data_IF_815861582120
#
_entry.id   IF_815861582120
#
_cell.length_a   1.000
_cell.length_b   1.000
_cell.length_c   1.000
_cell.angle_alpha   90.00
_cell.angle_beta   90.00
_cell.angle_gamma   90.00
#
_symmetry.space_group_name_H-M   'P 1'
#
loop_
_entity.id
_entity.type
_entity.pdbx_description
1 polymer ?
#
# COMPACT_ATOMS: atom_id res chain seq x y z
N UNK A 1 22.00 24.19 -25.04
CA UNK A 1 21.06 24.12 -24.42
C UNK A 1 21.11 24.25 -23.34
N UNK A 2 20.00 24.70 -23.25
CA UNK A 2 19.93 25.88 -21.35
C UNK A 2 19.85 24.36 -20.92
N UNK A 3 20.46 24.81 -19.48
CA UNK A 3 20.69 23.39 -18.67
C UNK A 3 20.08 23.91 -17.71
N UNK A 4 19.28 25.43 -17.53
CA UNK A 4 18.27 25.75 -16.35
C UNK A 4 16.61 25.68 -17.03
N UNK A 5 16.31 25.50 -18.44
CA UNK A 5 15.14 25.07 -18.39
C UNK A 5 14.99 23.75 -18.36
N UNK A 6 15.75 22.47 -18.43
CA UNK A 6 15.67 21.30 -17.85
C UNK A 6 15.49 20.80 -16.56
N UNK A 7 16.01 21.98 -15.76
CA UNK A 7 16.38 21.66 -14.62
C UNK A 7 14.70 22.32 -14.11
N UNK A 8 14.10 23.14 -14.67
CA UNK A 8 12.54 23.91 -14.22
C UNK A 8 11.98 22.84 -14.39
N UNK A 9 11.55 22.18 -15.73
CA UNK A 9 10.75 21.24 -15.81
C UNK A 9 10.26 20.16 -14.96
N UNK A 10 11.77 19.99 -14.35
CA UNK A 10 12.64 18.39 -13.74
C UNK A 10 11.34 18.79 -12.33
N UNK A 11 12.07 19.95 -11.83
CA UNK A 11 11.14 20.41 -10.75
C UNK A 11 9.37 20.85 -10.35
N UNK A 12 8.78 20.89 -11.14
CA UNK A 12 7.55 21.15 -12.01
C UNK A 12 7.15 19.64 -11.59
N UNK A 13 7.53 18.73 -12.83
CA UNK A 13 7.38 17.49 -12.70
C UNK A 13 7.34 16.50 -11.59
N UNK A 14 8.19 16.47 -10.29
CA UNK A 14 8.59 15.76 -9.26
C UNK A 14 7.91 16.97 -8.01
N UNK A 15 7.04 17.97 -8.28
CA UNK A 15 6.42 19.02 -8.02
C UNK A 15 5.12 18.37 -8.04
N UNK A 16 4.61 18.23 -9.24
CA UNK A 16 2.86 18.41 -9.50
C UNK A 16 2.32 16.77 -9.58
N UNK A 17 3.92 15.55 -9.61
CA UNK A 17 3.36 14.49 -9.77
C UNK A 17 2.80 13.62 -8.41
N UNK A 18 3.61 13.78 -7.64
CA UNK A 18 3.72 13.61 -6.20
C UNK A 18 2.80 14.44 -5.59
N UNK A 19 2.27 15.99 -5.72
CA UNK A 19 0.99 16.33 -4.95
C UNK A 19 -0.28 15.61 -5.50
N UNK A 20 -0.74 15.44 -6.41
CA UNK A 20 -1.88 14.48 -7.31
C UNK A 20 -2.03 13.43 -6.79
N UNK A 21 -0.46 12.84 -6.74
CA UNK A 21 -0.65 11.21 -5.73
C UNK A 21 -1.09 11.30 -4.52
N UNK A 22 -0.45 12.27 -3.81
CA UNK A 22 -0.79 12.27 -2.29
C UNK A 22 -2.09 12.53 -1.96
N UNK A 23 -2.98 13.60 -2.83
CA UNK A 23 -4.39 14.08 -2.81
C UNK A 23 -5.39 12.59 -3.28
N UNK A 24 -5.09 11.88 -4.32
CA UNK A 24 -5.44 10.73 -4.77
C UNK A 24 -5.91 9.73 -3.46
N UNK A 25 -4.36 9.68 -3.89
CA UNK A 25 -4.22 8.30 -2.41
C UNK A 25 -5.07 8.69 -1.11
N UNK A 26 -4.60 9.62 -0.44
CA UNK A 26 -5.53 10.03 0.28
C UNK A 26 -6.82 10.47 0.59
N UNK A 27 -7.52 10.46 -0.55
CA UNK A 27 -8.88 10.32 -0.90
C UNK A 27 -9.50 8.71 -0.62
N UNK A 28 -8.91 7.41 -0.88
CA UNK A 28 -8.55 6.69 -1.26
C UNK A 28 -8.83 6.01 0.70
N UNK A 29 -7.74 6.37 1.33
CA UNK A 29 -7.76 6.02 2.55
C UNK A 29 -8.96 6.55 3.73
N UNK A 30 -9.03 7.71 3.16
CA UNK A 30 -10.06 8.61 3.98
C UNK A 30 -11.31 7.79 3.84
N UNK A 31 -11.77 7.71 2.69
CA UNK A 31 -12.87 6.99 2.21
C UNK A 31 -13.02 5.22 3.00
N UNK A 32 -11.64 4.85 2.63
CA UNK A 32 -11.56 3.51 3.12
C UNK A 32 -11.75 3.61 5.52
N UNK A 33 -11.45 4.38 5.66
CA UNK A 33 -11.24 4.94 7.27
C UNK A 33 -12.84 5.06 7.43
N UNK A 34 -13.46 5.92 6.56
CA UNK A 34 -14.91 6.62 7.17
C UNK A 34 -16.22 5.55 6.77
N UNK A 35 -15.86 4.41 5.73
CA UNK A 35 -16.81 3.76 5.65
C UNK A 35 -16.56 2.36 6.05
N UNK A 36 -18.16 2.66 7.36
CA UNK A 36 -17.82 0.98 8.05
C UNK A 36 -18.77 -0.05 7.09
N UNK A 37 -19.30 0.29 5.66
CA UNK A 37 -19.85 -0.50 5.23
C UNK A 37 -18.48 -1.36 4.06
N UNK A 38 -17.63 -0.46 4.40
CA UNK A 38 -16.18 -0.80 3.04
C UNK A 38 -15.44 -1.53 4.06
N UNK A 39 -15.14 -1.91 5.03
CA UNK A 39 -14.31 -2.70 5.94
C UNK A 39 -14.14 -4.00 5.81
N UNK A 40 -14.37 -4.44 4.36
CA UNK A 40 -14.17 -5.74 3.92
C UNK A 40 -11.98 -6.02 3.80
N UNK A 41 -11.97 -7.11 3.43
CA UNK A 41 -10.11 -7.32 3.66
C UNK A 41 -10.18 -6.35 2.45
N UNK A 42 -10.31 -7.21 1.52
CA UNK A 42 -9.78 -6.36 -0.04
C UNK A 42 -9.76 -4.85 0.15
N UNK A 43 -10.93 -4.01 1.03
CA UNK A 43 -11.01 -2.45 0.87
C UNK A 43 -9.67 -1.87 2.10
N UNK A 44 -9.55 -3.03 3.04
CA UNK A 44 -8.32 -2.56 3.56
C UNK A 44 -7.12 -2.80 3.23
N UNK A 45 -6.61 -3.35 2.66
CA UNK A 45 -5.26 -3.77 1.65
C UNK A 45 -5.28 -2.43 0.16
N UNK A 46 -6.60 -2.01 -0.36
CA UNK A 46 -6.32 -1.04 -0.95
C UNK A 46 -5.83 0.08 -0.05
N UNK A 47 -6.69 0.39 0.95
CA UNK A 47 -6.53 1.90 1.71
C UNK A 47 -4.83 1.55 2.26
N UNK A 48 -4.23 0.36 2.41
CA UNK A 48 -3.08 0.41 3.00
C UNK A 48 -1.64 1.06 1.47
N UNK A 49 -2.35 -0.25 0.86
CA UNK A 49 -1.86 0.52 -0.75
C UNK A 49 -1.35 2.16 -0.89
N UNK A 50 -2.55 2.78 -0.93
CA UNK A 50 -2.34 4.26 -1.41
C UNK A 50 -1.93 4.42 0.08
N UNK A 51 -1.81 4.60 1.39
CA UNK A 51 -0.96 5.26 2.39
C UNK A 51 0.63 4.40 2.31
N UNK A 52 1.19 3.47 1.56
CA UNK A 52 2.43 3.03 1.32
C UNK A 52 2.67 4.08 0.28
N UNK A 53 1.91 4.68 -0.71
CA UNK A 53 2.04 5.39 -1.84
C UNK A 53 2.30 6.80 -1.44
N UNK A 54 1.62 7.41 -0.55
CA UNK A 54 1.79 8.48 0.03
C UNK A 54 2.89 8.79 0.70
N UNK A 55 3.46 7.60 1.65
CA UNK A 55 4.74 7.95 1.88
C UNK A 55 6.08 7.77 0.96
N UNK A 56 5.60 6.54 0.39
CA UNK A 56 6.81 6.50 -1.29
C UNK A 56 7.36 8.08 -1.58
N UNK A 57 5.96 8.64 -2.32
CA UNK A 57 5.81 10.28 -2.52
C UNK A 57 6.60 11.12 -2.11
N UNK A 58 6.20 11.19 -0.45
CA UNK A 58 7.12 12.17 0.46
C UNK A 58 8.62 11.97 -0.01
N UNK A 59 9.07 10.66 -0.42
CA UNK A 59 9.90 10.43 -0.83
C UNK A 59 11.03 11.67 -2.02
N UNK A 60 9.77 12.29 -2.75
CA UNK A 60 10.24 12.91 -3.87
C UNK A 60 10.15 14.23 -3.55
N UNK A 61 9.44 14.73 -2.33
CA UNK A 61 9.36 15.87 -1.96
C UNK A 61 10.87 16.30 -1.04
N UNK A 62 11.16 15.05 -0.70
CA UNK A 62 12.81 15.13 0.12
C UNK A 62 13.75 15.26 -0.89
N UNK A 63 13.63 14.91 -1.95
CA UNK A 63 14.77 14.97 -2.93
C UNK A 63 14.23 16.53 -3.87
N UNK A 64 13.34 16.60 -3.50
CA UNK A 64 12.53 18.57 -4.37
C UNK A 64 13.81 19.60 -3.22
N UNK A 65 12.97 19.22 -1.85
CA UNK A 65 14.00 20.07 -0.81
C UNK A 65 15.38 20.49 -0.80
N UNK A 66 15.97 18.98 -1.03
CA UNK A 66 17.10 19.11 -1.05
C UNK A 66 18.31 19.82 -2.36
N UNK A 67 17.34 19.28 -3.10
CA UNK A 67 17.88 20.09 -4.67
C UNK A 67 17.92 21.59 -4.36
N UNK A 68 16.87 22.26 -3.68
CA UNK A 68 16.66 23.37 -3.65
C UNK A 68 17.50 24.32 -2.88
N UNK A 69 17.86 23.97 -1.39
CA UNK A 69 18.40 24.31 -0.33
C UNK A 69 19.83 23.73 -0.43
N UNK A 70 20.29 22.44 -0.64
CA UNK A 70 21.75 22.17 -0.42
C UNK A 70 22.43 22.98 -1.57
N UNK A 71 23.40 23.66 -1.36
CA UNK A 71 24.68 24.43 -2.31
C UNK A 71 25.45 22.95 -2.81
N UNK A 72 25.41 23.32 -4.16
CA UNK A 72 26.07 22.11 -4.99
C UNK A 72 25.51 20.58 -4.94
N UNK A 73 23.96 20.61 -4.44
CA UNK A 73 23.00 19.69 -4.24
C UNK A 73 23.55 17.90 -4.31
N UNK A 74 24.39 18.10 -2.94
CA UNK A 74 25.76 16.72 -2.74
C UNK A 74 25.29 17.06 -1.33
N UNK A 75 24.81 15.37 -0.78
CA UNK A 75 24.62 15.66 0.64
C UNK A 75 25.40 14.58 1.26
N UNK A 76 25.76 14.52 2.58
CA UNK A 76 26.13 12.82 2.58
C UNK A 76 24.87 12.33 3.27
N UNK A 77 25.66 10.59 2.84
CA UNK A 77 24.58 9.69 2.57
C UNK A 77 24.26 9.08 3.66
N UNK A 78 24.38 9.69 4.84
CA UNK A 78 23.85 8.63 6.23
C UNK A 78 22.58 9.59 6.35
N UNK A 79 22.64 11.13 6.06
CA UNK A 79 21.56 11.93 6.27
C UNK A 79 20.26 12.03 5.15
N UNK A 80 20.59 11.47 4.27
CA UNK A 80 20.02 11.00 3.29
C UNK A 80 19.21 9.90 3.07
N UNK A 81 20.06 8.77 4.10
CA UNK A 81 19.50 7.85 4.45
C UNK A 81 18.16 7.30 5.06
N UNK A 82 18.50 8.37 6.27
CA UNK A 82 17.86 8.54 7.24
C UNK A 82 16.45 9.37 6.52
N UNK A 83 16.53 10.20 6.20
CA UNK A 83 15.39 11.24 5.26
C UNK A 83 14.43 10.13 4.50
N UNK A 84 15.28 9.00 3.59
CA UNK A 84 14.73 8.31 2.74
C UNK A 84 13.85 7.08 3.41
N UNK A 85 14.66 6.73 4.79
CA UNK A 85 14.34 5.56 5.13
C UNK A 85 11.99 5.61 5.23
N UNK A 86 11.54 6.22 5.13
CA UNK A 86 10.48 6.16 5.14
C UNK A 86 9.54 6.51 3.92
N UNK A 87 10.16 6.93 2.61
CA UNK A 87 10.09 6.38 1.76
C UNK A 87 10.30 4.96 1.09
N UNK A 88 11.34 4.51 1.29
CA UNK A 88 11.76 3.47 1.13
C UNK A 88 10.88 2.14 1.39
N UNK A 89 10.27 2.60 2.74
CA UNK A 89 9.72 1.29 3.46
C UNK A 89 8.03 1.65 2.30
N UNK A 90 7.79 2.45 1.95
CA UNK A 90 6.70 2.99 1.61
C UNK A 90 6.64 2.21 -0.04
N UNK A 91 7.96 2.46 -0.55
CA UNK A 91 8.29 1.83 -1.86
C UNK A 91 8.36 -0.05 -2.51
N UNK A 92 8.67 -0.23 -0.96
CA UNK A 92 8.61 -1.87 -0.75
C UNK A 92 7.13 -2.10 -0.53
N UNK A 93 6.98 -1.83 0.30
CA UNK A 93 5.12 -2.14 1.27
C UNK A 93 4.49 -2.49 -0.20
N UNK A 94 3.96 -1.45 -0.79
CA UNK A 94 3.16 -0.91 -1.53
C UNK A 94 3.15 -2.00 -2.84
N UNK A 95 3.79 -2.53 -3.62
CA UNK A 95 4.17 -3.39 -4.73
C UNK A 95 3.83 -4.96 -3.80
N UNK A 96 4.41 -4.95 -2.30
CA UNK A 96 4.09 -6.49 -1.78
C UNK A 96 2.77 -6.97 -1.64
N UNK A 97 1.62 -5.37 -1.24
CA UNK A 97 0.43 -5.35 -0.68
C UNK A 97 -0.64 -5.63 -2.34
N UNK A 98 0.07 -5.08 -3.46
CA UNK A 98 -0.98 -5.14 -4.85
C UNK A 98 -0.30 -6.85 -5.03
N UNK A 99 0.34 -7.25 -4.70
CA UNK A 99 0.56 -8.63 -5.07
C UNK A 99 -0.77 -9.51 -4.02
N UNK A 100 -0.23 -9.34 -2.64
CA UNK A 100 -1.18 -9.91 -1.73
C UNK A 100 -3.05 -9.07 -2.19
N UNK A 101 -3.43 -7.99 -2.70
CA UNK A 101 -4.58 -8.00 -3.46
C UNK A 101 -4.85 -8.75 -4.26
N UNK A 102 -3.82 -9.23 -5.06
CA UNK A 102 -4.00 -9.75 -6.46
C UNK A 102 -4.55 -11.56 -6.39
N UNK A 103 -3.96 -11.26 -4.78
CA UNK A 103 -4.16 -13.07 -4.76
C UNK A 103 -5.92 -12.92 -3.85
N UNK A 104 -5.87 -11.88 -3.08
CA UNK A 104 -6.85 -11.79 -2.35
C UNK A 104 -8.34 -11.91 -3.69
N UNK A 105 -8.58 -11.49 -4.80
CA UNK A 105 -9.12 -11.20 -5.93
C UNK A 105 -9.48 -12.41 -6.27
N UNK A 106 -8.05 -13.29 -6.78
CA UNK A 106 -8.68 -14.74 -6.98
C UNK A 106 -9.34 -16.04 -6.36
N UNK A 107 -8.65 -15.63 -4.95
CA UNK A 107 -8.94 -16.40 -3.63
C UNK A 107 -10.60 -16.05 -3.55
N UNK A 108 -11.02 -14.96 -4.09
CA UNK A 108 -12.85 -14.21 -3.75
C UNK A 108 -13.59 -14.74 -4.83
N UNK A 109 -13.06 -15.71 -5.73
CA UNK A 109 -13.82 -16.90 -6.43
C UNK A 109 -13.67 -17.81 -6.06
N UNK A 110 -13.20 -18.72 -5.29
CA UNK A 110 -13.04 -19.61 -4.55
C UNK A 110 -14.02 -20.20 -3.88
N UNK A 111 -14.65 -21.47 -3.39
CA UNK A 111 -15.44 -21.90 -2.48
C UNK A 111 -14.63 -21.58 -0.40
N UNK A 112 -13.53 -21.42 -1.01
CA UNK A 112 -12.39 -21.87 0.13
C UNK A 112 -12.26 -20.78 0.92
N UNK A 113 -12.12 -19.43 0.26
CA UNK A 113 -12.51 -18.16 0.95
C UNK A 113 -13.52 -17.87 2.04
N UNK A 114 -15.01 -18.25 1.83
CA UNK A 114 -15.74 -17.56 2.63
C UNK A 114 -15.94 -18.66 3.73
N UNK A 115 -15.15 -19.86 3.92
CA UNK A 115 -14.97 -20.58 5.36
C UNK A 115 -13.76 -20.02 5.70
N UNK A 116 -12.53 -19.35 5.12
CA UNK A 116 -11.28 -18.29 5.97
C UNK A 116 -11.24 -17.45 6.31
N UNK A 117 -12.48 -16.44 5.77
CA UNK A 117 -12.44 -14.81 5.81
C UNK A 117 -13.48 -14.79 6.95
N UNK A 118 -14.71 -15.71 6.96
CA UNK A 118 -15.53 -15.76 8.05
C UNK A 118 -14.95 -16.07 9.48
N UNK A 119 -14.36 -17.31 9.76
CA UNK A 119 -13.60 -17.83 10.94
C UNK A 119 -13.05 -16.94 11.21
N UNK A 120 -11.66 -16.31 10.69
CA UNK A 120 -10.48 -15.62 11.15
C UNK A 120 -9.98 -14.53 10.25
N UNK A 121 -10.59 -13.25 9.86
CA UNK A 121 -10.53 -12.39 9.53
C UNK A 121 -9.36 -11.46 9.89
N UNK A 122 -8.84 -11.46 10.85
CA UNK A 122 -7.44 -10.70 11.33
C UNK A 122 -6.45 -11.60 11.33
N UNK A 123 -6.42 -13.05 11.65
CA UNK A 123 -5.15 -13.72 11.32
C UNK A 123 -5.16 -13.83 9.46
N UNK A 124 -6.14 -13.22 8.65
CA UNK A 124 -5.59 -13.35 7.40
C UNK A 124 -5.32 -11.82 6.86
N UNK A 125 -5.35 -11.19 7.52
CA UNK A 125 -5.01 -9.90 6.89
C UNK A 125 -3.20 -9.57 7.63
N UNK A 126 -3.23 -9.85 8.71
CA UNK A 126 -1.88 -10.47 9.43
C UNK A 126 -1.13 -11.14 8.70
N UNK A 127 -1.43 -12.34 8.11
CA UNK A 127 -0.46 -13.02 7.12
C UNK A 127 -0.12 -12.79 5.67
N UNK A 128 -0.77 -11.36 5.56
CA UNK A 128 -0.79 -11.01 4.35
C UNK A 128 0.23 -9.71 4.05
N UNK A 129 -0.12 -8.76 5.45
CA UNK A 129 0.64 -7.46 5.65
C UNK A 129 1.88 -7.42 6.16
N UNK A 130 1.95 -9.08 7.01
CA UNK A 130 3.14 -9.10 7.19
C UNK A 130 4.62 -9.02 6.77
N UNK A 131 4.49 -10.06 5.70
CA UNK A 131 5.53 -10.34 4.58
C UNK A 131 5.91 -8.91 3.97
N UNK A 132 4.98 -7.72 3.81
CA UNK A 132 5.32 -6.54 3.15
C UNK A 132 5.92 -5.89 4.42
N UNK A 133 5.72 -5.98 5.58
CA UNK A 133 6.27 -5.15 6.69
C UNK A 133 7.11 -5.65 7.11
N UNK A 134 7.56 -6.77 7.18
CA UNK A 134 8.84 -7.21 7.39
C UNK A 134 10.04 -7.34 6.49
N UNK A 135 9.70 -7.58 5.21
CA UNK A 135 10.84 -7.02 4.32
C UNK A 135 10.58 -5.50 3.98
N UNK A 136 10.36 -4.77 3.95
CA UNK A 136 10.41 -3.38 4.23
C UNK A 136 10.92 -2.99 5.48
N UNK A 137 11.08 -3.40 6.61
CA UNK A 137 11.79 -2.72 8.01
C UNK A 137 13.19 -3.41 7.68
N UNK A 138 13.33 -4.70 7.49
CA UNK A 138 14.72 -5.94 6.94
C UNK A 138 15.05 -4.87 5.99
N UNK A 139 14.84 -4.60 4.96
CA UNK A 139 15.67 -3.48 3.76
C UNK A 139 15.72 -2.64 4.53
N UNK A 140 15.22 -1.48 5.05
CA UNK A 140 15.19 -0.03 5.79
C UNK A 140 16.33 -0.15 6.97
N UNK A 141 16.71 -1.25 8.01
CA UNK A 141 17.11 -1.44 8.76
C UNK A 141 18.83 -1.72 7.96
N UNK A 142 18.68 -2.46 6.78
CA UNK A 142 19.79 -2.70 6.02
C UNK A 142 20.42 -2.09 5.23
N UNK A 143 19.73 -0.33 4.92
CA UNK A 143 20.07 0.72 4.47
C UNK A 143 21.11 1.67 5.38
N UNK A 144 19.96 1.67 6.72
CA UNK A 144 21.05 2.45 7.82
C UNK A 144 22.27 1.85 8.12
N UNK A 145 22.35 0.67 8.24
CA UNK A 145 23.59 0.42 8.53
C UNK A 145 24.47 0.30 7.44
N UNK A 146 24.06 0.17 6.41
CA UNK A 146 24.74 0.18 5.12
C UNK A 146 25.73 2.00 5.37
N UNK A 147 25.05 2.86 5.64
CA UNK A 147 24.84 3.82 5.35
C UNK A 147 26.03 5.05 6.12
N UNK A 148 26.84 4.18 7.11
CA UNK A 148 28.27 4.79 7.69
C UNK A 148 29.49 4.99 6.10
N UNK A 149 29.24 4.60 5.63
CA UNK A 149 29.84 5.21 4.37
C UNK A 149 30.12 6.47 3.78
N UNK A 150 31.18 7.61 4.34
CA UNK A 150 31.41 8.48 3.99
C UNK A 150 31.82 9.26 2.14
N UNK A 151 30.20 8.91 1.64
CA UNK A 151 30.34 9.37 0.20
C UNK A 151 29.44 10.29 0.45
N UNK A 152 30.07 11.59 -0.30
CA UNK A 152 28.23 12.67 -1.07
C UNK A 152 28.09 12.38 -2.18
N UNK A 153 26.71 12.31 -1.89
CA UNK A 153 25.66 11.51 -3.10
C UNK A 153 24.46 12.37 -3.29
N UNK A 154 23.75 12.64 -4.63
CA UNK A 154 22.91 13.11 -4.69
C UNK A 154 21.57 12.45 -4.19
N UNK A 155 20.76 13.36 -3.61
CA UNK A 155 19.64 12.30 -2.50
C UNK A 155 18.37 12.02 -3.39
N UNK A 156 18.41 10.95 -3.50
CA UNK A 156 17.34 10.30 -4.75
C UNK A 156 16.93 8.92 -3.93
N UNK A 157 15.44 8.51 -3.88
CA UNK A 157 15.05 7.55 -3.23
C UNK A 157 16.34 6.07 -3.95
N UNK A 158 16.44 5.65 -4.90
CA UNK A 158 17.01 4.86 -5.59
C UNK A 158 18.71 4.80 -5.11
N UNK A 159 19.45 5.84 -5.27
CA UNK A 159 20.59 6.52 -4.42
C UNK A 159 20.66 5.83 -3.00
N UNK A 160 19.72 6.25 -2.04
CA UNK A 160 20.09 5.79 -0.85
C UNK A 160 20.23 3.98 -0.79
N UNK A 161 20.03 3.26 -2.03
CA UNK A 161 19.92 1.93 -1.73
C UNK A 161 21.05 1.55 -2.47
N UNK A 162 22.22 1.10 -2.13
CA UNK A 162 23.57 0.91 -2.84
C UNK A 162 23.95 -0.28 -2.95
N UNK A 163 24.73 -0.72 -3.91
CA UNK A 163 25.30 -2.09 -3.69
C UNK A 163 24.49 -3.32 -4.17
N UNK A 164 24.11 -4.23 -2.89
CA UNK A 164 23.56 -5.46 -3.15
C UNK A 164 21.97 -5.01 -2.40
N UNK A 165 21.68 -4.33 -1.70
CA UNK A 165 20.41 -3.59 -1.66
C UNK A 165 19.57 -3.79 -2.56
N UNK A 166 20.42 -2.68 -3.71
CA UNK A 166 19.79 -2.34 -4.61
C UNK A 166 19.46 -3.31 -6.05
N UNK A 167 20.69 -4.22 -5.56
CA UNK A 167 20.14 -5.22 -6.53
C UNK A 167 18.97 -6.43 -6.22
N UNK A 168 19.24 -6.47 -4.79
CA UNK A 168 17.89 -7.50 -4.10
C UNK A 168 16.62 -6.44 -4.59
N UNK A 169 16.83 -4.92 -3.99
CA UNK A 169 15.35 -4.40 -4.59
C UNK A 169 14.53 -4.72 -5.92
N UNK A 170 15.55 -4.58 -6.93
CA UNK A 170 15.18 -4.71 -8.23
C UNK A 170 14.53 -5.97 -8.32
N UNK A 171 15.40 -6.48 -7.97
CA UNK A 171 15.26 -8.32 -8.50
C UNK A 171 14.23 -8.67 -8.25
N UNK A 172 13.67 -7.96 -6.80
CA UNK A 172 12.09 -8.65 -5.97
C UNK A 172 11.06 -7.75 -6.65
N UNK A 173 11.56 -6.43 -6.71
CA UNK A 173 10.72 -5.79 -7.45
C UNK A 173 9.88 -6.33 -8.95
N UNK A 174 10.77 -6.70 -9.67
CA UNK A 174 10.81 -7.38 -11.28
C UNK A 174 10.16 -8.82 -10.64
N UNK A 175 10.50 -9.61 -10.14
CA UNK A 175 9.73 -11.14 -9.57
C UNK A 175 8.37 -10.59 -9.31
N UNK A 176 8.35 -9.72 -8.17
CA UNK A 176 7.00 -9.46 -7.30
C UNK A 176 5.69 -9.01 -8.84
N UNK A 177 6.76 -8.29 -9.46
CA UNK A 177 5.75 -7.52 -10.98
C UNK A 177 5.07 -9.05 -11.65
N UNK A 178 5.69 -9.29 -12.13
CA UNK A 178 5.83 -10.96 -12.79
C UNK A 178 4.67 -11.72 -12.40
N UNK A 179 4.87 -11.66 -10.78
CA UNK A 179 3.84 -12.34 -10.03
C UNK A 179 2.26 -12.13 -10.67
N UNK A 180 2.11 -10.90 -10.05
CA UNK A 180 0.77 -9.96 -10.05
C UNK A 180 0.57 -10.07 -11.55
N UNK A 181 1.33 -10.31 -12.51
CA UNK A 181 0.93 -10.27 -13.99
C UNK A 181 0.11 -11.86 -13.83
N UNK A 182 1.02 -12.63 -13.55
CA UNK A 182 0.52 -13.62 -13.45
C UNK A 182 -0.85 -14.30 -12.93
N UNK A 183 -1.38 -13.23 -11.54
CA UNK A 183 -2.57 -13.50 -10.95
C UNK A 183 -3.51 -13.19 -11.51
N UNK A 184 -2.88 -11.92 -11.96
CA UNK A 184 -4.10 -11.48 -12.62
C UNK A 184 -4.66 -12.08 -13.89
N UNK A 185 -4.04 -12.41 -14.94
CA UNK A 185 -4.15 -13.56 -15.73
C UNK A 185 -4.97 -14.60 -15.39
N UNK A 186 -4.72 -15.31 -14.16
CA UNK A 186 -4.99 -16.61 -13.97
C UNK A 186 -6.95 -16.04 -13.03
N UNK A 187 -6.98 -14.87 -12.57
CA UNK A 187 -8.11 -14.31 -12.34
C UNK A 187 -9.12 -14.13 -13.19
N UNK A 188 -8.37 -13.13 -14.33
CA UNK A 188 -9.42 -13.53 -15.82
C UNK A 188 -9.38 -14.67 -16.26
N UNK A 189 -9.21 -15.28 -16.05
CA UNK A 189 -9.18 -17.09 -16.86
C UNK A 189 -10.80 -17.79 -15.43
N UNK A 190 -10.14 -17.44 -14.81
CA UNK A 190 -11.54 -17.67 -13.80
C UNK A 190 -12.91 -17.21 -13.49
N UNK A 191 -12.60 -15.56 -13.84
CA UNK A 191 -14.03 -14.71 -14.38
C UNK A 191 -14.44 -15.65 -15.36
N UNK A 192 -14.05 -15.85 -16.81
CA UNK A 192 -14.62 -16.45 -18.04
C UNK A 192 -15.00 -17.38 -17.25
N UNK A 193 -14.40 -18.47 -17.00
CA UNK A 193 -15.50 -19.64 -16.22
C UNK A 193 -16.65 -19.47 -15.81
N UNK A 194 -16.66 -18.65 -14.62
CA UNK A 194 -17.86 -18.11 -13.74
C UNK A 194 -18.81 -17.95 -14.87
N UNK A 195 -18.32 -16.88 -15.65
CA UNK A 195 -19.12 -15.83 -16.57
C UNK A 195 -19.71 -16.68 -17.68
N UNK A 196 -18.87 -18.16 -18.01
CA UNK A 196 -19.94 -19.30 -19.13
C UNK A 196 -20.52 -19.84 -18.22
N UNK A 197 -20.18 -20.47 -17.07
CA UNK A 197 -21.78 -20.58 -16.43
C UNK A 197 -22.63 -20.12 -15.76
N UNK A 198 -23.29 -19.11 -15.96
CA UNK A 198 -23.95 -18.52 -15.65
C UNK A 198 -24.41 -18.41 -17.15
N UNK A 199 -26.20 -19.22 -17.12
CA UNK A 199 -26.85 -19.11 -18.18
C UNK A 199 -27.19 -17.12 -18.30
N UNK A 200 -28.03 -17.12 -19.13
CA UNK A 200 -27.71 -15.58 -19.19
C UNK A 200 -29.19 -14.64 -18.64
N UNK A 201 -29.60 -15.32 -17.33
CA UNK A 201 -30.74 -15.38 -16.64
C UNK A 201 -30.45 -14.79 -15.13
N UNK A 202 -29.40 -15.23 -14.63
CA UNK A 202 -28.91 -14.47 -13.46
C UNK A 202 -28.22 -13.45 -12.53
N UNK A 203 -27.86 -12.17 -13.55
CA UNK A 203 -27.22 -11.23 -13.23
C UNK A 203 -28.83 -10.57 -12.79
N UNK A 204 -29.98 -10.85 -13.35
CA UNK A 204 -31.20 -10.06 -12.46
C UNK A 204 -31.32 -9.88 -10.89
N UNK A 205 -30.48 -11.35 -10.44
CA UNK A 205 -31.08 -11.04 -9.30
C UNK A 205 -29.82 -10.49 -7.96
N UNK A 206 -28.58 -10.30 -8.86
CA UNK A 206 -27.25 -9.91 -7.77
C UNK A 206 -27.71 -8.15 -8.11
N UNK A 207 -28.30 -7.45 -8.77
CA UNK A 207 -28.02 -6.46 -9.19
C UNK A 207 -29.67 -5.23 -8.58
N UNK A 208 -30.39 -6.36 -7.91
CA UNK A 208 -31.63 -6.19 -7.52
C UNK A 208 -31.66 -6.36 -5.36
N UNK A 209 -30.98 -5.67 -5.24
CA UNK A 209 -30.72 -4.70 -3.98
C UNK A 209 -30.24 -3.55 -3.70
N UNK A 210 -31.32 -2.80 -4.30
CA UNK A 210 -31.02 -1.67 -4.35
C UNK A 210 -31.25 -1.20 -2.65
N UNK A 211 -29.63 -0.77 -2.10
CA UNK A 211 -29.39 -0.12 -0.69
C UNK A 211 -30.99 0.76 -0.78
N UNK A 212 -32.45 0.34 -0.58
CA UNK A 212 -33.27 1.45 -0.26
C UNK A 212 -33.26 1.93 1.16
N UNK A 213 -33.11 3.14 1.73
CA UNK A 213 -33.02 3.61 2.83
C UNK A 213 -34.71 3.17 3.43
N UNK A 214 -34.91 1.95 4.35
CA UNK A 214 -35.59 2.21 5.29
C UNK A 214 -35.03 3.02 6.73
N UNK A 215 -35.34 4.00 6.45
CA UNK A 215 -35.63 4.75 7.73
C UNK A 215 -36.96 4.70 8.31
N UNK A 216 -36.91 3.44 9.28
CA UNK A 216 -37.50 3.30 10.10
C UNK A 216 -37.74 1.70 10.90
N UNK A 217 -37.36 1.57 12.19
CA UNK A 217 -37.33 0.58 12.96
C UNK A 217 -36.95 -0.75 12.74
N UNK A 218 -35.57 -0.78 12.86
CA UNK A 218 -35.35 -2.36 13.64
C UNK A 218 -34.25 -2.29 13.93
N UNK A 219 -33.82 -3.01 15.31
CA UNK A 219 -33.28 -3.22 16.47
C UNK A 219 -31.71 -3.04 16.27
N UNK A 220 -30.99 -2.54 16.97
CA UNK A 220 -29.59 -2.40 16.95
C UNK A 220 -28.95 -3.91 16.38
N UNK A 221 -28.59 -4.32 15.49
CA UNK A 221 -27.91 -5.09 14.83
C UNK A 221 -26.38 -4.78 14.96
N UNK A 222 -25.54 -5.48 16.14
CA UNK A 222 -24.53 -4.93 15.68
C UNK A 222 -23.58 -5.79 15.06
N UNK A 223 -22.73 -4.90 14.37
CA UNK A 223 -21.67 -5.34 13.09
C UNK A 223 -20.99 -6.68 13.91
N UNK A 224 -20.74 -8.12 13.16
CA UNK A 224 -20.28 -8.65 13.87
C UNK A 224 -18.64 -8.73 13.08
N UNK A 225 -18.34 -7.71 12.98
CA UNK A 225 -16.10 -7.01 13.04
C UNK A 225 -16.19 -6.51 14.17
N UNK A 226 -16.75 -6.56 15.07
CA UNK A 226 -15.41 -6.05 16.11
C UNK A 226 -14.76 -7.28 16.94
N UNK A 227 -13.72 -7.01 16.10
CA UNK A 227 -12.78 -8.04 17.08
C UNK A 227 -12.26 -7.81 18.71
N UNK A 228 -12.95 -9.62 18.86
CA UNK A 228 -13.38 -9.56 20.19
C UNK A 228 -11.98 -9.14 20.83
N UNK A 229 -12.02 -8.25 21.26
CA UNK A 229 -10.67 -7.39 22.56
C UNK A 229 -11.28 -8.39 23.51
N UNK A 230 -10.25 -9.52 23.50
CA UNK A 230 -10.04 -10.13 24.93
C UNK A 230 -9.34 -9.17 25.79
N UNK A 231 -10.60 -8.94 26.66
CA UNK A 231 -10.53 -7.88 27.84
C UNK A 231 -9.10 -8.39 28.82
N UNK A 232 -8.12 -7.26 28.79
CA UNK A 232 -7.39 -7.29 29.87
C UNK A 232 -7.08 -6.40 30.47
N UNK A 233 -7.92 -6.03 31.45
CA UNK A 233 -7.93 -4.93 32.29
C UNK A 233 -6.87 -4.41 32.79
N UNK A 234 -7.18 -2.54 32.71
CA UNK A 234 -6.23 -1.38 33.20
C UNK A 234 -4.87 -1.27 33.10
N UNK A 235 -4.42 -0.01 32.41
CA UNK A 235 -3.93 1.12 33.11
C UNK A 235 -3.39 2.32 31.81
N UNK A 236 -4.21 3.20 31.92
CA UNK A 236 -3.33 4.60 31.39
C UNK A 236 -3.78 4.79 30.00
N UNK A 237 -4.41 5.44 29.15
CA UNK A 237 -5.18 6.46 28.59
C UNK A 237 -3.61 6.93 27.90
N UNK A 238 -4.50 7.02 26.38
CA UNK A 238 -3.79 7.85 25.07
C UNK A 238 -2.37 7.31 24.24
N UNK A 239 -2.99 6.21 23.61
CA UNK A 239 -2.09 6.33 22.58
C UNK A 239 -3.21 5.73 21.41
N UNK A 240 -3.67 6.69 20.55
CA UNK A 240 -3.71 6.66 19.19
C UNK A 240 -4.24 4.84 18.37
N UNK A 241 -5.29 4.91 18.01
CA UNK A 241 -6.35 4.42 16.84
C UNK A 241 -5.34 3.83 15.93
N UNK A 242 -4.98 2.70 15.90
CA UNK A 242 -5.04 1.78 14.41
C UNK A 242 -5.97 0.61 14.55
N UNK A 243 -6.95 -0.22 14.64
CA UNK A 243 -7.67 -0.96 14.35
C UNK A 243 -8.87 -0.73 14.12
#
# INVERSE_FOLDING_TARGET
MNTEAITLFYQLFYAIVPTISIIGNGFIVYVTIRSNGLRKPCNILIGLVSAGDIIHMLGHYVMLALFNFVEGHRIRHDYCAYMQCAPILGVVFSPMLLFALAVDRVLSLTKYYRNLVVDSYCIYLTLQILPASALGLTLSVWVILDSTSDGLIVCMVPTSLRGRAFQLFNKSVVVISVLIVITYVMFGFLLKETSLRSPAGWWRGYVARPQVADRGLIAEQKPPYTCRETRAESVSNKLILLC
#
